data_IF_222994423009
#
_entry.id   IF_222994423009
#
_cell.length_a   1.000
_cell.length_b   1.000
_cell.length_c   1.000
_cell.angle_alpha   90.00
_cell.angle_beta   90.00
_cell.angle_gamma   90.00
#
_symmetry.space_group_name_H-M   'P 1'
#
loop_
_entity.id
_entity.type
_entity.pdbx_description
1 polymer ?
#
# COMPACT_ATOMS: atom_id res chain seq x y z
N UNK A 1 13.23 -3.24 32.26
CA UNK A 1 14.50 -3.89 31.89
C UNK A 1 14.71 -3.06 30.74
N UNK A 2 15.93 -2.45 29.92
CA UNK A 2 15.56 -1.70 29.25
C UNK A 2 15.47 -3.19 27.30
N UNK A 3 14.92 -3.31 27.04
CA UNK A 3 14.26 -3.78 25.72
C UNK A 3 15.87 -4.16 24.83
N UNK A 4 16.53 -5.46 25.09
CA UNK A 4 17.89 -5.77 24.64
C UNK A 4 17.59 -5.27 23.07
N UNK A 5 18.30 -4.33 22.30
CA UNK A 5 18.17 -3.91 21.08
C UNK A 5 18.85 -5.32 20.46
N UNK A 6 18.07 -5.49 19.58
CA UNK A 6 18.85 -6.97 18.37
C UNK A 6 20.36 -6.30 17.91
N UNK A 7 21.26 -6.20 18.67
CA UNK A 7 22.55 -6.12 18.31
C UNK A 7 22.60 -7.43 17.77
N UNK A 8 22.60 -7.75 16.23
CA UNK A 8 22.89 -8.37 15.67
C UNK A 8 24.44 -8.75 15.75
N UNK A 9 24.93 -9.72 16.18
CA UNK A 9 26.19 -9.80 16.48
C UNK A 9 27.02 -10.15 14.80
N UNK A 10 28.02 -9.50 14.40
CA UNK A 10 28.59 -9.70 13.84
C UNK A 10 28.07 -8.93 12.17
N UNK A 11 26.89 -8.76 12.54
CA UNK A 11 26.54 -7.90 11.44
C UNK A 11 26.20 -9.00 9.53
N UNK A 12 26.27 -10.45 9.98
CA UNK A 12 25.68 -11.24 9.08
C UNK A 12 24.28 -11.71 9.65
N UNK A 13 23.05 -11.56 9.10
CA UNK A 13 22.64 -13.09 8.74
C UNK A 13 22.58 -14.12 7.99
N UNK A 14 22.91 -15.25 7.90
CA UNK A 14 23.06 -16.22 7.52
C UNK A 14 23.23 -16.07 6.24
N UNK A 15 23.96 -17.06 4.97
CA UNK A 15 24.09 -16.96 3.62
C UNK A 15 22.71 -17.21 3.00
N UNK A 16 21.21 -17.50 3.68
CA UNK A 16 20.19 -17.62 3.56
C UNK A 16 19.28 -16.27 3.43
N UNK A 17 19.39 -15.61 3.93
CA UNK A 17 18.93 -14.46 4.95
C UNK A 17 19.34 -13.20 4.13
N UNK A 18 20.28 -12.92 3.28
CA UNK A 18 20.45 -12.02 2.27
C UNK A 18 21.79 -10.77 3.16
N UNK A 19 22.23 -9.77 2.33
CA UNK A 19 22.96 -9.22 3.03
C UNK A 19 22.29 -7.76 3.85
N UNK A 20 22.39 -7.28 4.40
CA UNK A 20 22.12 -6.38 5.67
C UNK A 20 22.48 -4.47 4.30
N UNK A 21 21.65 -3.95 4.14
CA UNK A 21 21.94 -2.85 3.50
C UNK A 21 20.99 -1.58 4.36
N UNK A 22 22.01 -0.43 4.46
CA UNK A 22 21.75 1.12 5.20
C UNK A 22 20.85 2.23 4.38
N UNK A 23 20.98 1.51 3.10
CA UNK A 23 20.44 2.22 1.69
C UNK A 23 19.52 1.65 0.64
N UNK A 24 18.22 1.89 0.70
CA UNK A 24 17.22 1.34 -0.24
C UNK A 24 16.93 2.54 -1.29
N UNK A 25 17.46 4.07 -0.61
CA UNK A 25 16.75 5.23 -1.72
C UNK A 25 17.81 5.51 -2.90
N UNK A 26 18.55 4.57 -3.28
CA UNK A 26 19.32 4.95 -4.15
C UNK A 26 19.42 4.44 -5.80
N UNK A 27 18.34 3.73 -5.57
CA UNK A 27 17.68 3.09 -6.60
C UNK A 27 18.25 0.96 -6.63
N UNK A 28 19.08 0.83 -5.55
CA UNK A 28 19.12 -0.32 -5.37
C UNK A 28 18.48 -0.63 -3.70
N UNK A 29 17.84 -1.96 -4.06
CA UNK A 29 16.84 -2.18 -2.42
C UNK A 29 17.24 -3.46 -2.05
N UNK A 30 17.94 -4.21 -2.56
CA UNK A 30 18.35 -5.67 -2.31
C UNK A 30 18.77 -5.85 -1.12
N UNK A 31 18.07 -6.87 0.16
CA UNK A 31 18.81 -7.16 1.63
C UNK A 31 17.53 -6.74 2.67
N UNK A 32 17.91 -7.50 3.75
CA UNK A 32 17.69 -6.39 4.70
C UNK A 32 17.84 -5.47 5.59
N UNK A 33 16.41 -4.68 5.30
CA UNK A 33 16.97 -3.13 6.04
C UNK A 33 15.83 -2.73 7.35
N UNK A 34 16.83 -1.81 8.09
CA UNK A 34 16.03 -0.74 9.14
C UNK A 34 15.35 0.34 8.70
N UNK A 35 13.87 -0.26 8.52
CA UNK A 35 12.92 0.60 7.91
C UNK A 35 12.97 2.18 8.00
N UNK A 36 12.71 3.15 7.40
CA UNK A 36 12.28 4.59 7.38
C UNK A 36 10.65 4.37 7.38
N UNK A 37 10.03 5.23 8.39
CA UNK A 37 8.62 5.62 8.12
C UNK A 37 8.32 6.76 8.67
N UNK A 38 7.31 6.99 8.67
CA UNK A 38 6.26 8.37 8.64
C UNK A 38 5.95 8.78 9.91
N UNK A 39 7.17 8.30 11.31
CA UNK A 39 7.15 8.86 12.78
C UNK A 39 8.12 9.21 13.10
N UNK A 40 7.87 10.38 13.80
CA UNK A 40 9.12 10.83 14.41
C UNK A 40 8.65 11.72 16.22
N UNK A 41 8.98 11.39 17.02
CA UNK A 41 9.39 12.15 18.43
C UNK A 41 8.10 11.31 18.51
N UNK A 42 7.71 10.18 18.61
CA UNK A 42 6.55 9.42 18.93
C UNK A 42 5.27 9.67 17.93
N UNK A 43 5.19 10.62 16.81
CA UNK A 43 3.84 10.94 16.58
C UNK A 43 3.95 10.32 15.07
N UNK A 44 2.72 10.35 14.21
CA UNK A 44 2.91 10.05 12.56
C UNK A 44 2.94 11.46 12.53
N UNK A 45 3.45 11.07 11.20
CA UNK A 45 3.43 12.41 9.92
C UNK A 45 2.32 12.31 9.39
N UNK A 46 1.36 12.60 8.97
CA UNK A 46 0.89 13.10 8.02
C UNK A 46 0.91 14.11 7.14
N UNK A 47 -0.02 13.44 5.70
CA UNK A 47 0.06 14.75 4.85
C UNK A 47 -0.70 16.10 5.02
N UNK A 48 -1.36 15.87 6.34
CA UNK A 48 -2.59 17.08 6.63
C UNK A 48 -1.52 18.55 7.24
N UNK A 49 -0.46 17.98 8.06
CA UNK A 49 0.56 18.97 8.71
C UNK A 49 1.20 19.62 7.46
N UNK A 50 1.20 19.79 5.94
CA UNK A 50 1.47 20.24 5.13
C UNK A 50 0.71 21.84 5.16
N UNK A 51 -0.41 21.61 5.49
CA UNK A 51 -2.04 22.74 5.22
C UNK A 51 -2.12 23.57 6.13
N UNK A 52 -1.74 23.04 7.84
CA UNK A 52 -1.33 23.82 8.95
C UNK A 52 -0.69 25.29 8.96
N UNK A 53 0.03 25.21 8.63
CA UNK A 53 1.00 26.79 8.07
C UNK A 53 0.32 27.65 7.13
N UNK A 54 -0.61 27.32 6.58
CA UNK A 54 -1.10 28.31 5.34
C UNK A 54 -2.22 28.81 5.56
N UNK A 55 -2.71 30.22 5.12
CA UNK A 55 -3.53 31.16 5.63
C UNK A 55 -4.65 31.19 4.41
N UNK A 56 -4.01 30.88 3.57
CA UNK A 56 -4.55 30.81 2.26
C UNK A 56 -5.23 29.51 1.47
N UNK A 57 -5.69 28.28 2.61
CA UNK A 57 -6.37 27.37 2.45
C UNK A 57 -7.19 27.03 3.21
N UNK A 58 -8.57 27.05 2.43
CA UNK A 58 -9.79 26.59 2.87
C UNK A 58 -10.46 25.05 3.05
N UNK A 59 -9.92 24.60 4.35
CA UNK A 59 -10.79 23.21 4.13
C UNK A 59 -12.07 22.96 4.59
N UNK A 60 -12.85 22.34 3.73
CA UNK A 60 -13.80 22.03 4.09
C UNK A 60 -13.71 20.48 4.23
N UNK A 61 -14.36 20.27 5.39
CA UNK A 61 -14.50 18.56 6.04
C UNK A 61 -16.06 17.76 5.90
N UNK A 62 -15.84 16.66 5.59
CA UNK A 62 -17.65 15.76 6.28
C UNK A 62 -18.22 16.60 4.82
N UNK A 63 -17.86 16.60 3.61
CA UNK A 63 -18.58 16.60 2.32
C UNK A 63 -18.65 15.92 1.37
N UNK A 64 -18.94 15.30 0.79
CA UNK A 64 -18.74 14.62 -0.72
C UNK A 64 -18.72 14.92 -2.05
N UNK A 65 -17.84 14.32 -2.30
CA UNK A 65 -18.11 15.04 -3.93
C UNK A 65 -18.76 14.35 -4.68
N UNK A 66 -19.79 15.13 -5.71
CA UNK A 66 -20.75 14.81 -6.39
C UNK A 66 -20.44 14.79 -7.77
N UNK A 67 -19.74 15.56 -8.39
CA UNK A 67 -19.50 15.67 -10.00
C UNK A 67 -18.56 16.97 -9.79
N UNK A 68 -18.18 16.68 -11.50
CA UNK A 68 -17.21 18.24 -11.51
C UNK A 68 -18.14 18.81 -12.72
N UNK A 69 -17.63 19.84 -12.68
CA UNK A 69 -18.46 21.44 -13.43
C UNK A 69 -17.67 21.44 -14.66
N UNK A 70 -18.22 20.43 -15.43
CA UNK A 70 -17.58 20.39 -16.86
C UNK A 70 -18.22 21.24 -17.98
N UNK A 71 -17.34 22.32 -18.94
CA UNK A 71 -18.36 22.66 -19.96
C UNK A 71 -18.63 22.08 -20.78
N UNK A 72 -19.50 21.25 -21.50
CA UNK A 72 -19.31 20.31 -22.18
C UNK A 72 -18.45 20.93 -23.97
N UNK A 73 -18.87 21.74 -24.35
CA UNK A 73 -18.34 22.40 -25.83
C UNK A 73 -16.53 23.14 -25.36
N UNK A 74 -16.49 23.40 -24.50
CA UNK A 74 -14.87 23.87 -24.04
C UNK A 74 -14.46 23.03 -23.72
N UNK A 75 -14.79 21.81 -22.91
CA UNK A 75 -14.09 20.67 -22.16
C UNK A 75 -13.08 21.44 -20.83
N UNK A 76 -13.53 22.98 -20.61
CA UNK A 76 -12.80 23.03 -19.01
C UNK A 76 -13.70 22.49 -17.93
N UNK A 77 -13.12 22.27 -17.02
CA UNK A 77 -13.68 22.07 -15.89
C UNK A 77 -13.65 22.98 -14.83
N UNK A 78 -14.47 23.57 -14.68
CA UNK A 78 -14.83 24.83 -13.84
C UNK A 78 -15.33 24.79 -12.41
N UNK A 79 -14.94 23.98 -11.86
CA UNK A 79 -14.98 23.46 -10.45
C UNK A 79 -15.42 22.27 -9.93
N UNK A 80 -16.32 22.06 -8.52
CA UNK A 80 -16.84 20.64 -8.38
C UNK A 80 -18.34 21.52 -7.28
N UNK A 81 -18.63 20.36 -7.81
CA UNK A 81 -20.32 20.08 -7.19
C UNK A 81 -20.19 19.35 -5.60
N UNK A 82 -20.15 19.24 -4.86
CA UNK A 82 -20.22 18.66 -3.74
C UNK A 82 -21.66 18.55 -2.59
N UNK A 83 -22.04 17.52 -1.49
CA UNK A 83 -23.25 17.48 -0.73
C UNK A 83 -22.32 17.84 0.99
N UNK A 84 -22.70 18.58 1.64
CA UNK A 84 -22.75 19.16 2.21
C UNK A 84 -22.95 18.44 3.26
N UNK A 85 -23.02 18.82 4.75
CA UNK A 85 -23.56 17.37 5.48
C UNK A 85 -25.03 17.41 6.53
N UNK A 86 -25.48 18.25 5.94
CA UNK A 86 -26.73 18.49 5.32
C UNK A 86 -27.53 17.74 4.06
N UNK A 87 -26.99 16.87 3.35
CA UNK A 87 -27.19 16.73 2.33
C UNK A 87 -27.40 17.51 0.91
N UNK A 88 -27.27 18.78 1.36
CA UNK A 88 -27.24 19.65 0.20
C UNK A 88 -26.48 19.89 -0.73
N UNK A 89 -26.31 20.18 -1.88
CA UNK A 89 -25.70 20.29 -2.95
C UNK A 89 -25.12 21.74 -3.20
N UNK A 90 -24.03 21.58 -2.90
CA UNK A 90 -23.19 23.12 -3.18
C UNK A 90 -22.24 23.14 -4.79
N UNK A 91 -21.78 24.11 -4.81
CA UNK A 91 -21.36 24.16 -5.89
C UNK A 91 -19.84 25.17 -5.66
N UNK A 92 -18.36 24.53 -5.89
CA UNK A 92 -17.15 25.71 -5.85
C UNK A 92 -16.68 25.71 -7.27
N UNK A 93 -16.50 27.30 -7.70
CA UNK A 93 -15.50 27.14 -8.35
C UNK A 93 -14.53 27.24 -8.70
N UNK A 94 -13.52 26.91 -9.59
CA UNK A 94 -12.05 27.47 -9.46
C UNK A 94 -11.70 28.53 -10.25
N UNK A 95 -10.69 29.11 -10.33
CA UNK A 95 -10.46 30.59 -10.80
C UNK A 95 -9.42 29.87 -11.88
N UNK A 96 -8.33 28.77 -11.43
CA UNK A 96 -7.59 28.49 -12.09
C UNK A 96 -8.02 26.81 -12.41
N UNK A 97 -7.44 26.18 -11.67
CA UNK A 97 -7.37 24.44 -12.01
C UNK A 97 -8.43 23.80 -11.13
N UNK A 98 -9.43 22.92 -11.37
CA UNK A 98 -9.75 21.61 -10.31
C UNK A 98 -8.35 20.46 -10.39
N UNK A 99 -8.15 20.15 -9.14
CA UNK A 99 -7.18 18.84 -8.68
C UNK A 99 -7.68 17.59 -8.02
N UNK A 100 -7.97 16.58 -9.30
CA UNK A 100 -8.85 15.34 -8.27
C UNK A 100 -7.48 14.47 -7.70
N UNK A 101 -8.03 14.74 -6.19
CA UNK A 101 -7.40 14.12 -5.37
C UNK A 101 -7.83 12.55 -4.28
N UNK A 102 -8.86 12.20 -4.69
CA UNK A 102 -9.79 11.52 -4.07
C UNK A 102 -9.04 9.95 -3.95
N UNK A 103 -7.98 10.19 -4.48
CA UNK A 103 -7.27 8.53 -4.30
C UNK A 103 -7.67 7.59 -5.22
N UNK A 104 -6.75 6.11 -4.83
CA UNK A 104 -7.91 5.61 -6.47
C UNK A 104 -8.49 4.95 -6.89
N UNK A 105 -9.57 4.94 -6.23
CA UNK A 105 -10.94 4.46 -6.45
C UNK A 105 -11.95 5.54 -6.47
N UNK A 106 -11.77 6.41 -5.68
CA UNK A 106 -12.77 7.48 -5.87
C UNK A 106 -12.19 8.95 -6.79
N UNK A 107 -11.19 8.53 -7.55
CA UNK A 107 -10.68 9.58 -8.45
C UNK A 107 -11.30 8.94 -10.08
N UNK A 108 -11.51 7.70 -10.10
CA UNK A 108 -11.76 7.55 -11.50
C UNK A 108 -13.79 7.24 -11.44
N UNK A 109 -13.83 6.99 -10.16
CA UNK A 109 -15.42 7.57 -9.62
C UNK A 109 -16.32 8.62 -9.88
N UNK A 110 -15.25 9.85 -9.48
CA UNK A 110 -16.03 10.72 -9.54
C UNK A 110 -15.72 11.73 -10.79
N UNK A 111 -14.84 10.99 -11.87
CA UNK A 111 -14.82 11.07 -13.66
C UNK A 111 -15.58 10.59 -14.00
N UNK A 112 -16.03 9.66 -13.91
CA UNK A 112 -16.80 8.71 -14.57
C UNK A 112 -17.99 9.96 -14.51
N UNK A 113 -18.57 9.84 -13.48
CA UNK A 113 -19.90 10.78 -12.95
C UNK A 113 -19.79 11.48 -13.10
N UNK A 114 -18.58 12.31 -14.19
CA UNK A 114 -18.92 13.81 -14.46
C UNK A 114 -18.59 13.36 -16.05
N UNK A 115 -19.01 12.65 -16.51
CA UNK A 115 -18.87 11.89 -17.75
C UNK A 115 -17.60 12.32 -18.69
N UNK A 116 -16.55 11.67 -17.37
CA UNK A 116 -15.34 11.26 -18.48
C UNK A 116 -15.39 9.92 -17.96
N UNK A 117 -15.04 9.19 -18.64
CA UNK A 117 -14.56 7.59 -19.07
C UNK A 117 -15.40 6.55 -20.00
N UNK A 118 -15.34 5.84 -20.29
CA UNK A 118 -16.00 4.53 -21.18
C UNK A 118 -16.85 4.81 -21.42
N UNK A 119 -17.73 5.53 -22.95
CA UNK A 119 -18.92 5.78 -23.79
C UNK A 119 -20.07 4.70 -22.99
N UNK A 120 -19.38 3.38 -23.53
CA UNK A 120 -20.26 2.21 -23.25
C UNK A 120 -20.66 1.80 -21.69
N UNK A 121 -19.97 2.19 -20.44
CA UNK A 121 -20.28 2.51 -18.85
C UNK A 121 -20.75 3.13 -18.66
N UNK A 122 -20.69 4.71 -19.01
CA UNK A 122 -21.40 5.84 -18.71
C UNK A 122 -23.01 5.76 -18.94
N UNK A 123 -23.56 4.82 -20.39
CA UNK A 123 -24.47 4.64 -20.94
C UNK A 123 -25.46 3.91 -19.86
N UNK A 124 -24.38 2.93 -19.10
CA UNK A 124 -25.31 2.38 -18.27
C UNK A 124 -26.09 2.72 -17.70
N UNK A 125 -25.92 4.07 -16.59
CA UNK A 125 -26.14 4.71 -15.92
C UNK A 125 -26.51 6.18 -16.10
N UNK A 126 -26.85 6.28 -17.47
CA UNK A 126 -27.42 7.58 -18.20
C UNK A 126 -27.12 8.67 -18.03
N UNK A 127 -25.58 8.31 -18.13
CA UNK A 127 -24.52 9.67 -17.74
C UNK A 127 -23.94 10.00 -19.11
N UNK A 128 -24.39 11.38 -19.49
CA UNK A 128 -23.78 11.62 -21.00
C UNK A 128 -22.35 11.73 -20.43
N UNK A 129 -21.64 11.17 -21.57
CA UNK A 129 -20.41 11.15 -22.17
C UNK A 129 -19.70 12.13 -22.46
N UNK A 130 -19.11 13.35 -21.75
CA UNK A 130 -18.31 14.37 -22.49
C UNK A 130 -16.56 14.26 -22.82
N UNK A 131 -16.60 13.39 -22.49
CA UNK A 131 -15.24 12.69 -22.84
C UNK A 131 -14.62 11.22 -23.11
N UNK A 132 -14.66 10.25 -24.04
CA UNK A 132 -14.90 8.67 -23.98
C UNK A 132 -12.75 8.77 -23.67
N UNK A 133 -12.75 8.49 -22.06
CA UNK A 133 -11.78 7.91 -22.17
C UNK A 133 -11.58 6.21 -21.55
N UNK A 134 -11.27 5.71 -22.02
CA UNK A 134 -11.30 4.07 -21.98
C UNK A 134 -10.34 3.62 -20.86
N UNK A 135 -9.61 4.56 -20.27
CA UNK A 135 -8.42 3.73 -19.29
C UNK A 135 -9.07 4.34 -18.14
N UNK A 136 -10.08 5.56 -17.69
CA UNK A 136 -10.59 5.62 -16.76
C UNK A 136 -11.39 4.85 -15.43
N UNK A 137 -10.88 4.20 -14.84
CA UNK A 137 -11.41 3.01 -13.49
C UNK A 137 -10.33 1.71 -14.28
N UNK A 138 -8.75 1.79 -15.01
CA UNK A 138 -8.85 0.98 -15.27
C UNK A 138 -7.43 0.72 -14.90
N UNK A 139 -6.56 -0.03 -15.27
CA UNK A 139 -5.15 -0.44 -14.62
C UNK A 139 -5.06 -0.47 -13.30
N UNK A 140 -6.22 -0.83 -12.64
CA UNK A 140 -5.86 -1.43 -11.33
C UNK A 140 -4.71 -2.06 -11.06
N UNK A 141 -3.91 -1.57 -10.08
CA UNK A 141 -2.78 -2.62 -9.72
C UNK A 141 -2.29 -2.35 -8.05
N UNK A 142 -2.47 -3.38 -7.70
CA UNK A 142 -2.38 -3.60 -6.10
C UNK A 142 -1.46 -4.83 -5.97
N UNK A 143 -0.74 -4.99 -4.28
CA UNK A 143 0.04 -6.07 -4.49
C UNK A 143 -0.94 -7.11 -3.30
N UNK A 144 -0.85 -7.47 -4.08
CA UNK A 144 -1.86 -9.63 -3.32
C UNK A 144 -0.56 -9.94 -2.11
N UNK A 145 -0.84 -9.03 -0.74
CA UNK A 145 -0.07 -9.64 0.65
C UNK A 145 -0.71 -10.99 1.42
N UNK A 146 -0.03 -11.67 1.88
CA UNK A 146 -0.44 -13.32 2.58
C UNK A 146 0.63 -12.64 4.07
N UNK A 147 -0.45 -12.60 4.94
CA UNK A 147 0.23 -12.50 6.20
C UNK A 147 0.55 -13.77 6.83
N UNK A 148 1.62 -14.59 7.89
CA UNK A 148 1.30 -15.57 8.46
C UNK A 148 1.84 -14.99 9.62
N UNK A 149 1.31 -15.94 11.04
CA UNK A 149 1.56 -15.16 12.14
C UNK A 149 2.44 -16.54 12.86
N UNK A 150 3.76 -15.98 13.96
CA UNK A 150 4.30 -16.97 14.75
C UNK A 150 4.16 -16.67 16.22
N UNK A 151 3.58 -17.66 16.62
CA UNK A 151 3.81 -18.00 18.24
C UNK A 151 5.31 -17.12 19.10
N UNK A 152 5.78 -16.03 19.60
CA UNK A 152 6.88 -15.97 19.88
C UNK A 152 6.65 -16.35 21.84
N UNK A 153 7.57 -16.36 21.87
CA UNK A 153 8.20 -16.46 23.18
C UNK A 153 8.16 -15.09 24.52
N UNK A 154 7.04 -15.41 25.38
CA UNK A 154 7.01 -13.99 26.40
C UNK A 154 8.05 -13.35 26.07
N UNK A 155 7.80 -11.63 26.30
CA UNK A 155 8.79 -11.01 26.10
C UNK A 155 9.19 -10.54 24.51
N UNK A 156 9.15 -11.27 23.74
CA UNK A 156 9.62 -10.84 21.93
C UNK A 156 8.92 -10.37 21.55
N UNK A 157 7.47 -9.85 22.44
CA UNK A 157 6.47 -9.33 21.51
C UNK A 157 5.94 -8.05 21.71
N UNK A 158 5.18 -7.06 21.28
CA UNK A 158 4.55 -6.23 22.04
C UNK A 158 3.18 -6.20 22.38
N UNK A 159 2.36 -7.51 22.11
CA UNK A 159 0.91 -8.22 22.46
C UNK A 159 0.50 -7.48 23.91
N UNK A 160 1.85 -7.88 24.61
CA UNK A 160 0.79 -7.77 26.10
C UNK A 160 1.25 -5.98 26.37
N UNK A 161 1.97 -5.61 26.07
CA UNK A 161 1.82 -3.69 25.90
C UNK A 161 0.91 -2.89 25.14
N UNK A 162 0.41 -3.57 23.88
CA UNK A 162 -0.56 -2.90 23.14
C UNK A 162 -1.93 -3.32 22.69
N UNK A 163 -1.59 -4.80 23.02
CA UNK A 163 -3.00 -5.68 22.63
C UNK A 163 -3.75 -6.12 23.57
N UNK A 164 -3.36 -6.91 24.51
CA UNK A 164 -3.97 -7.11 25.89
C UNK A 164 -3.95 -6.59 27.08
N UNK A 165 -5.40 -6.63 27.62
CA UNK A 165 -5.53 -5.61 28.90
C UNK A 165 -4.56 -6.29 29.91
N UNK A 166 -3.64 -5.49 30.88
CA UNK A 166 -2.57 -5.55 31.99
C UNK A 166 -1.88 -4.93 32.84
N UNK A 167 -1.31 -4.95 33.43
CA UNK A 167 -0.20 -3.55 33.82
C UNK A 167 0.69 -3.06 32.98
N UNK A 168 1.31 -4.19 32.28
CA UNK A 168 2.27 -3.69 31.19
C UNK A 168 1.62 -2.47 30.31
N UNK A 169 0.33 -3.64 29.85
CA UNK A 169 -0.42 -2.11 29.16
C UNK A 169 -1.00 -0.80 29.51
N UNK A 170 -1.16 -0.87 31.28
CA UNK A 170 -1.45 0.42 31.34
C UNK A 170 -0.30 1.28 31.51
N UNK A 171 0.96 0.59 31.96
CA UNK A 171 1.91 1.29 32.12
C UNK A 171 1.99 2.05 30.54
N UNK A 172 2.23 1.00 29.61
CA UNK A 172 2.50 1.67 28.09
C UNK A 172 1.77 2.75 27.84
N UNK A 173 0.26 2.46 27.89
CA UNK A 173 -0.71 3.95 27.67
C UNK A 173 -0.19 4.89 28.16
N UNK A 174 0.00 4.42 30.31
CA UNK A 174 0.45 5.95 30.82
C UNK A 174 1.79 6.50 30.46
N UNK A 175 2.86 5.85 30.18
CA UNK A 175 4.05 6.33 29.52
C UNK A 175 4.36 7.08 28.31
N UNK A 176 2.92 6.68 27.05
CA UNK A 176 3.13 7.17 25.89
C UNK A 176 2.46 8.88 26.32
N UNK A 177 0.76 8.64 27.25
CA UNK A 177 0.29 10.21 27.24
C UNK A 177 1.17 11.00 27.86
N UNK A 178 2.19 10.52 29.01
CA UNK A 178 2.58 11.70 29.96
C UNK A 178 4.06 12.00 29.11
N UNK A 179 5.10 11.14 28.57
CA UNK A 179 5.88 11.21 28.41
C UNK A 179 5.80 11.38 26.57
N UNK A 180 5.18 10.86 26.02
CA UNK A 180 5.32 10.59 24.58
C UNK A 180 6.63 9.51 24.21
N UNK A 181 6.53 8.24 24.58
CA UNK A 181 7.78 7.38 25.00
C UNK A 181 6.54 6.11 25.32
N UNK A 182 7.52 5.40 25.06
CA UNK A 182 7.21 3.91 25.23
C UNK A 182 6.85 3.43 24.26
N UNK A 183 6.03 1.42 24.55
CA UNK A 183 5.89 0.82 23.00
C UNK A 183 4.66 1.58 22.04
N UNK A 184 3.79 2.25 22.69
CA UNK A 184 2.94 3.08 21.77
C UNK A 184 4.05 3.96 20.57
N UNK A 185 5.21 4.21 20.94
CA UNK A 185 5.81 5.15 19.94
C UNK A 185 6.42 4.01 18.78
N UNK A 186 6.18 2.73 18.83
CA UNK A 186 6.87 1.81 18.53
C UNK A 186 6.55 1.67 16.73
N UNK A 187 7.36 1.26 15.97
CA UNK A 187 6.87 1.05 14.23
C UNK A 187 6.04 0.37 14.00
N UNK A 188 6.38 -1.06 15.10
CA UNK A 188 5.30 -2.48 14.85
C UNK A 188 6.25 -2.85 13.95
N UNK A 189 6.76 -2.21 12.26
CA UNK A 189 7.64 -2.66 11.14
C UNK A 189 9.15 -1.92 11.60
N UNK A 190 10.12 -2.76 12.27
CA UNK A 190 11.45 -2.37 12.33
C UNK A 190 12.09 -2.46 10.91
N UNK A 191 12.54 -4.00 10.41
CA UNK A 191 13.33 -4.48 9.65
C UNK A 191 12.18 -5.08 8.49
N UNK A 192 12.57 -5.09 7.64
CA UNK A 192 11.74 -5.08 6.13
C UNK A 192 13.19 -5.71 5.04
N UNK A 193 13.11 -7.19 4.54
CA UNK A 193 13.46 -7.96 3.53
C UNK A 193 12.91 -7.84 2.09
N UNK A 194 14.02 -7.53 1.32
CA UNK A 194 13.68 -7.05 -0.02
C UNK A 194 14.89 -8.52 -0.36
N UNK A 195 14.66 -9.49 -0.77
CA UNK A 195 15.22 -10.60 -1.01
C UNK A 195 14.79 -10.86 -2.72
N UNK A 196 15.89 -11.41 -3.09
CA UNK A 196 15.55 -12.63 -4.69
C UNK A 196 15.17 -13.51 -3.84
N UNK A 197 14.45 -14.72 -4.81
CA UNK A 197 14.21 -16.10 -4.39
C UNK A 197 14.45 -17.14 -6.05
N UNK A 198 15.14 -16.39 -6.82
CA UNK A 198 15.68 -17.23 -8.19
C UNK A 198 15.66 -18.24 -8.41
N UNK A 199 16.66 -18.76 -6.76
CA UNK A 199 16.92 -20.20 -6.90
C UNK A 199 15.94 -21.35 -6.24
N UNK A 200 14.72 -20.83 -6.03
CA UNK A 200 13.87 -21.49 -5.75
C UNK A 200 12.86 -21.11 -7.32
N UNK A 201 12.74 -19.97 -8.12
CA UNK A 201 11.79 -20.07 -8.95
C UNK A 201 12.31 -20.75 -9.75
N UNK A 202 13.45 -20.52 -10.61
CA UNK A 202 14.17 -21.68 -11.53
C UNK A 202 14.04 -22.66 -11.93
N UNK A 203 13.39 -23.91 -10.12
CA UNK A 203 13.13 -24.74 -10.72
C UNK A 203 11.29 -24.89 -11.43
N UNK A 204 11.05 -23.67 -11.44
CA UNK A 204 9.52 -23.99 -12.22
C UNK A 204 9.79 -23.46 -13.74
N UNK A 205 8.87 -24.31 -14.56
CA UNK A 205 9.29 -23.98 -16.05
C UNK A 205 8.52 -22.81 -16.51
N UNK A 206 7.62 -22.69 -15.91
CA UNK A 206 6.60 -21.10 -16.04
C UNK A 206 7.21 -20.22 -15.87
N UNK A 207 8.23 -20.04 -14.54
CA UNK A 207 8.94 -18.73 -14.52
C UNK A 207 10.13 -19.15 -15.78
N UNK A 208 10.85 -19.54 -15.43
CA UNK A 208 12.19 -20.12 -16.98
C UNK A 208 11.25 -19.39 -17.85
N UNK A 209 10.44 -19.83 -18.70
CA UNK A 209 9.36 -19.42 -19.55
C UNK A 209 9.12 -17.97 -19.54
N UNK A 210 8.60 -17.22 -18.67
CA UNK A 210 8.21 -15.78 -18.38
C UNK A 210 9.42 -15.15 -18.44
N UNK A 211 10.68 -15.34 -17.74
CA UNK A 211 12.23 -14.61 -17.74
C UNK A 211 12.08 -14.93 -19.34
N UNK A 212 12.46 -15.82 -19.74
CA UNK A 212 13.14 -15.37 -21.37
C UNK A 212 11.66 -14.79 -21.85
N UNK A 213 10.96 -14.94 -22.23
CA UNK A 213 9.50 -14.05 -22.67
C UNK A 213 9.69 -12.94 -22.25
N UNK A 214 10.54 -12.20 -21.31
CA UNK A 214 10.47 -10.84 -20.53
C UNK A 214 12.52 -10.74 -21.15
N UNK A 215 12.87 -11.00 -21.55
CA UNK A 215 14.62 -11.01 -22.47
C UNK A 215 15.64 -11.49 -21.41
N UNK A 216 15.03 -12.65 -20.27
CA UNK A 216 16.17 -13.25 -19.30
C UNK A 216 15.89 -11.90 -18.15
N UNK A 217 14.91 -11.42 -18.42
CA UNK A 217 14.97 -9.87 -16.99
C UNK A 217 13.70 -10.89 -15.73
N UNK A 218 14.00 -11.12 -14.69
CA UNK A 218 12.99 -11.24 -13.75
C UNK A 218 11.41 -10.50 -13.96
N UNK A 219 10.26 -11.44 -14.20
CA UNK A 219 9.15 -10.87 -14.50
C UNK A 219 8.35 -10.09 -13.42
N UNK A 220 9.05 -10.24 -12.21
CA UNK A 220 8.98 -9.32 -10.92
C UNK A 220 8.91 -8.67 -10.03
N UNK A 221 10.31 -8.08 -11.13
CA UNK A 221 10.61 -6.74 -10.60
C UNK A 221 12.02 -6.08 -11.83
N UNK A 222 12.33 -4.69 -11.77
CA UNK A 222 13.13 -3.99 -13.07
C UNK A 222 14.58 -4.85 -12.09
N UNK A 223 15.26 -4.93 -13.20
CA UNK A 223 16.67 -5.09 -13.38
C UNK A 223 17.50 -5.90 -11.66
N UNK A 224 17.67 -6.89 -11.71
CA UNK A 224 18.14 -7.44 -10.31
C UNK A 224 17.44 -6.86 -9.12
N UNK A 225 15.96 -6.06 -9.14
CA UNK A 225 15.85 -5.44 -7.67
C UNK A 225 15.22 -6.63 -7.02
N UNK A 226 14.74 -6.12 -5.72
CA UNK A 226 14.08 -7.51 -5.14
C UNK A 226 12.76 -7.96 -5.72
N UNK A 227 12.81 -9.16 -5.36
CA UNK A 227 11.00 -10.05 -5.87
C UNK A 227 9.59 -9.61 -4.73
N UNK A 228 10.23 -9.96 -3.54
CA UNK A 228 9.13 -10.29 -2.46
C UNK A 228 9.79 -8.88 -1.78
N UNK A 229 8.96 -8.15 -0.36
CA UNK A 229 8.81 -7.27 0.61
C UNK A 229 8.64 -7.80 1.75
N UNK A 230 9.06 -7.62 2.50
CA UNK A 230 8.98 -8.22 4.15
C UNK A 230 8.86 -10.26 4.50
N UNK A 231 9.47 -10.29 5.44
CA UNK A 231 9.86 -11.50 5.79
C UNK A 231 8.53 -12.19 6.70
N UNK A 232 7.39 -11.25 6.84
CA UNK A 232 6.70 -11.83 7.60
C UNK A 232 5.46 -11.74 6.63
N UNK A 233 5.26 -11.34 5.35
CA UNK A 233 3.78 -10.56 4.78
C UNK A 233 4.86 -10.71 3.24
N UNK A 234 5.06 -11.67 2.39
CA UNK A 234 5.74 -12.12 0.99
C UNK A 234 4.54 -11.05 0.17
N UNK A 235 5.12 -10.86 -0.96
CA UNK A 235 4.19 -10.51 -1.94
C UNK A 235 4.92 -10.48 -3.34
N UNK A 236 4.72 -10.57 -4.64
CA UNK A 236 5.72 -9.61 -5.54
C UNK A 236 5.57 -8.49 -5.83
N UNK A 237 6.50 -7.70 -6.10
CA UNK A 237 6.58 -6.71 -6.50
C UNK A 237 6.00 -6.11 -7.72
N UNK A 238 6.10 -6.80 -8.69
CA UNK A 238 5.32 -6.10 -9.96
C UNK A 238 4.83 -7.50 -10.30
N UNK A 239 3.48 -7.52 -10.12
CA UNK A 239 2.48 -8.67 -10.43
C UNK A 239 2.05 -9.01 -12.01
N UNK A 240 2.17 -10.28 -12.45
CA UNK A 240 1.92 -10.55 -13.97
C UNK A 240 0.28 -10.91 -14.34
N UNK A 241 -0.72 -11.19 -12.66
CA UNK A 241 -1.95 -10.86 -13.28
C UNK A 241 -1.96 -9.33 -13.64
N UNK A 242 -3.11 -9.80 -14.99
CA UNK A 242 -3.81 -8.48 -15.43
C UNK A 242 -4.48 -7.77 -14.74
N UNK A 243 -4.38 -6.07 -14.69
CA UNK A 243 -4.81 -5.46 -13.76
C UNK A 243 -6.51 -5.57 -13.52
N UNK A 244 -6.76 -4.77 -12.22
CA UNK A 244 -7.91 -4.86 -12.23
C UNK A 244 -8.95 -3.79 -12.69
N UNK A 245 -9.60 -3.62 -12.17
CA UNK A 245 -10.43 -2.12 -12.58
C UNK A 245 -11.68 -1.50 -11.73
N UNK A 246 -12.18 -0.60 -11.55
CA UNK A 246 -12.65 0.48 -10.78
C UNK A 246 -14.12 0.55 -11.82
N UNK A 247 -15.32 0.17 -11.40
CA UNK A 247 -16.47 0.28 -12.42
C UNK A 247 -17.56 1.38 -11.35
N UNK A 248 -18.18 2.11 -12.17
CA UNK A 248 -19.66 2.68 -11.23
C UNK A 248 -20.59 1.50 -10.68
N UNK A 249 -21.06 1.15 -9.79
CA UNK A 249 -22.15 0.82 -9.36
C UNK A 249 -23.38 1.37 -9.22
N UNK A 250 -23.37 2.51 -9.72
CA UNK A 250 -24.39 3.76 -9.41
C UNK A 250 -24.12 4.99 -9.91
N UNK A 251 -25.22 5.94 -10.82
CA UNK A 251 -25.24 7.24 -10.64
C UNK A 251 -25.24 8.22 -9.47
N UNK A 252 -25.19 7.45 -7.82
CA UNK A 252 -25.29 8.35 -6.81
C UNK A 252 -24.00 7.93 -6.44
N UNK A 253 -23.48 9.47 -6.37
CA UNK A 253 -22.24 9.69 -5.82
C UNK A 253 -21.87 8.83 -4.35
N UNK A 254 -22.83 8.58 -3.54
CA UNK A 254 -22.46 8.35 -1.96
C UNK A 254 -22.30 6.78 -2.25
N UNK A 255 -22.42 5.92 -3.32
CA UNK A 255 -22.38 4.70 -3.69
C UNK A 255 -20.96 4.72 -3.95
N UNK A 256 -20.12 3.04 -3.39
CA UNK A 256 -19.03 2.78 -3.35
C UNK A 256 -19.00 2.57 -4.81
N UNK A 257 -17.68 2.26 -5.72
CA UNK A 257 -17.78 1.92 -6.81
C UNK A 257 -17.65 0.24 -7.08
N UNK A 258 -17.68 -0.14 -8.08
CA UNK A 258 -17.11 -1.79 -7.92
C UNK A 258 -15.49 -1.98 -8.09
N UNK A 259 -15.34 -2.70 -7.34
CA UNK A 259 -13.68 -2.63 -7.05
C UNK A 259 -12.98 -4.34 -7.65
N UNK A 260 -12.21 -4.65 -8.41
CA UNK A 260 -12.04 -5.90 -8.67
C UNK A 260 -10.12 -5.67 -8.70
N UNK A 261 -10.13 -6.33 -7.53
CA UNK A 261 -8.20 -6.27 -7.71
C UNK A 261 -8.00 -7.16 -8.60
N UNK A 262 -8.25 -8.07 -8.83
CA UNK A 262 -8.11 -8.86 -10.01
C UNK A 262 -6.54 -10.08 -9.86
N UNK A 263 -6.46 -9.97 -8.25
CA UNK A 263 -5.41 -10.48 -7.49
C UNK A 263 -5.55 -12.27 -7.86
N UNK A 264 -4.24 -12.45 -8.00
CA UNK A 264 -3.84 -13.86 -8.58
C UNK A 264 -4.25 -14.87 -9.86
N UNK A 265 -5.26 -13.60 -10.49
CA UNK A 265 -5.35 -14.25 -12.28
C UNK A 265 -4.24 -14.69 -13.24
N UNK A 266 -3.07 -14.89 -12.77
CA UNK A 266 -2.32 -15.27 -13.29
C UNK A 266 -1.03 -16.28 -12.41
N UNK A 267 -1.14 -17.86 -12.67
CA UNK A 267 -0.93 -18.81 -11.62
C UNK A 267 0.82 -18.55 -11.13
N UNK A 268 1.85 -18.04 -12.07
CA UNK A 268 2.97 -17.66 -11.50
C UNK A 268 2.75 -16.72 -10.51
N UNK A 269 2.16 -15.89 -10.09
CA UNK A 269 2.16 -14.84 -8.94
C UNK A 269 1.67 -15.51 -7.56
N UNK A 270 0.84 -17.05 -7.82
CA UNK A 270 0.35 -17.84 -6.79
C UNK A 270 1.85 -18.82 -6.32
N UNK A 271 2.37 -18.67 -7.38
CA UNK A 271 4.00 -19.71 -7.16
C UNK A 271 4.77 -18.89 -6.57
N UNK A 272 5.26 -17.55 -7.10
CA UNK A 272 6.19 -16.44 -6.18
C UNK A 272 5.65 -16.47 -5.32
N UNK A 273 4.03 -16.29 -4.73
CA UNK A 273 4.10 -15.82 -3.21
C UNK A 273 3.98 -17.22 -2.51
N UNK A 274 4.04 -18.50 -2.84
CA UNK A 274 4.03 -19.59 -1.90
C UNK A 274 5.77 -19.85 -2.22
N UNK A 275 6.49 -19.27 -3.20
CA UNK A 275 7.52 -19.65 -2.88
C UNK A 275 8.87 -18.44 -2.08
N UNK A 276 7.92 -17.74 -2.13
CA UNK A 276 8.20 -16.12 -0.83
C UNK A 276 7.73 -16.98 0.58
N UNK A 277 6.40 -17.31 0.74
CA UNK A 277 6.20 -17.98 2.11
C UNK A 277 7.01 -19.09 2.27
N UNK A 278 7.84 -19.55 1.61
CA UNK A 278 8.67 -20.99 1.95
C UNK A 278 9.82 -20.62 2.26
N UNK A 279 10.64 -19.20 1.03
CA UNK A 279 11.44 -18.84 1.77
C UNK A 279 11.58 -17.72 3.30
N UNK A 280 10.88 -17.37 3.49
CA UNK A 280 10.24 -16.25 4.92
C UNK A 280 10.25 -17.81 6.13
N UNK A 281 9.62 -19.10 6.03
CA UNK A 281 9.40 -19.88 6.78
C UNK A 281 10.75 -20.10 6.69
N UNK A 282 11.47 -20.34 6.16
CA UNK A 282 13.02 -20.63 6.24
C UNK A 282 14.00 -19.93 6.91
N UNK A 283 13.74 -18.59 6.55
CA UNK A 283 14.43 -17.64 7.41
C UNK A 283 13.83 -17.55 8.93
N UNK A 284 12.81 -17.72 9.45
CA UNK A 284 12.27 -17.93 10.42
C UNK A 284 12.44 -18.92 11.44
N UNK A 285 11.78 -19.86 11.25
CA UNK A 285 12.06 -21.40 11.68
C UNK A 285 13.45 -22.11 11.71
N UNK A 286 14.55 -21.60 10.61
CA UNK A 286 15.84 -22.16 10.70
C UNK A 286 16.68 -20.79 11.21
N UNK A 287 16.26 -20.16 10.88
CA UNK A 287 17.83 -19.08 10.89
C UNK A 287 18.50 -19.15 12.67
N UNK A 288 19.42 -18.86 12.31
CA UNK A 288 20.45 -18.39 13.49
C UNK A 288 19.83 -17.27 14.60
N UNK A 289 19.68 -17.06 15.96
CA UNK A 289 19.15 -16.20 16.45
C UNK A 289 17.59 -16.19 16.17
N UNK A 290 16.93 -17.03 15.30
CA UNK A 290 15.28 -16.68 15.13
C UNK A 290 14.61 -17.70 15.50
N UNK A 291 15.17 -19.40 15.64
CA UNK A 291 14.83 -20.55 16.33
C UNK A 291 14.40 -20.27 17.96
N UNK A 292 13.77 -21.06 18.56
CA UNK A 292 13.40 -21.11 19.86
C UNK A 292 14.67 -22.07 20.08
N UNK A 293 15.52 -22.28 20.83
CA UNK A 293 16.53 -22.78 21.64
C UNK A 293 15.90 -23.96 22.40
#
# INVERSE_FOLDING_TARGET
MPARAFELRDGKLDEQSGELTDDVHNGTMRGLWKCTVSIYNGNRSFSWMCLEVRKNVTVLSKTNSKRLLINEVTKKCLGVEVLLPNDEAHSFRAGYETIVSSGVFENPKLLMLSGIGRQANLAKFDIKTIVDSAHVGQNLLDHGILAHVFPLEYGNSLDHHLLRAGLEHDAAVSTYRWKNKGPYTSRLVGLVGLPRIDDRLMKYPEYIAAKEANGGLDPFGPAEQPLSRSTSCPYPLRPQSRSGMVELNSADPLVQPEINLNFFANDLNILALWEGIRWADGVLMTGEGMKDN
#
